data_IF_575904756755
#
_entry.id   IF_575904756755
#
_cell.length_a   1.000
_cell.length_b   1.000
_cell.length_c   1.000
_cell.angle_alpha   90.00
_cell.angle_beta   90.00
_cell.angle_gamma   90.00
#
_symmetry.space_group_name_H-M   'P 1'
#
loop_
_entity.id
_entity.type
_entity.pdbx_description
1 polymer ?
#
# COMPACT_ATOMS: atom_id res chain seq x y z
N UNK A 1 -57.30 -2.16 68.28
CA UNK A 1 -58.00 -3.41 67.96
C UNK A 1 -58.12 -4.11 66.44
N UNK A 2 -57.87 -4.68 65.56
CA UNK A 2 -58.79 -5.64 64.90
C UNK A 2 -57.96 -4.96 63.46
N UNK A 3 -57.08 -6.21 62.52
CA UNK A 3 -56.87 -6.03 61.31
C UNK A 3 -57.83 -6.95 60.18
N UNK A 4 -57.68 -6.55 59.11
CA UNK A 4 -58.23 -7.24 57.89
C UNK A 4 -57.13 -6.96 57.01
N UNK A 5 -57.10 -8.28 56.48
CA UNK A 5 -56.12 -8.60 55.59
C UNK A 5 -57.17 -8.36 53.79
N UNK A 6 -55.91 -7.80 52.65
CA UNK A 6 -56.55 -8.05 51.53
C UNK A 6 -55.36 -8.32 50.71
N UNK A 7 -55.28 -9.84 50.49
CA UNK A 7 -54.14 -10.41 49.55
C UNK A 7 -54.70 -10.03 47.77
N UNK A 8 -53.38 -9.38 47.29
CA UNK A 8 -53.42 -8.84 45.70
C UNK A 8 -52.29 -8.89 45.05
N UNK A 9 -52.35 -10.34 44.57
CA UNK A 9 -51.30 -10.40 43.41
C UNK A 9 -51.37 -10.31 41.86
N UNK A 10 -50.29 -8.94 41.65
CA UNK A 10 -50.44 -8.39 40.08
C UNK A 10 -48.86 -8.98 40.02
N UNK A 11 -49.26 -9.30 38.71
CA UNK A 11 -48.31 -10.32 37.84
C UNK A 11 -47.32 -9.22 37.66
N UNK A 12 -45.95 -9.15 37.51
CA UNK A 12 -44.40 -8.89 36.94
C UNK A 12 -44.63 -8.62 35.56
N UNK A 13 -44.19 -7.45 34.64
CA UNK A 13 -44.14 -7.11 33.70
C UNK A 13 -42.91 -6.02 33.75
N UNK A 14 -41.25 -7.30 33.40
CA UNK A 14 -39.94 -6.47 33.52
C UNK A 14 -40.56 -6.35 31.86
N UNK A 15 -40.26 -4.87 31.88
CA UNK A 15 -39.76 -3.64 30.57
C UNK A 15 -39.00 -3.52 30.77
N UNK A 16 -37.52 -4.18 30.31
CA UNK A 16 -36.21 -3.76 29.62
C UNK A 16 -36.51 -2.80 29.09
N UNK A 17 -36.32 -1.98 29.28
CA UNK A 17 -35.61 -0.32 28.34
C UNK A 17 -34.66 -0.41 27.63
N UNK A 18 -34.45 -1.12 26.66
CA UNK A 18 -33.29 -1.54 25.78
C UNK A 18 -33.10 -0.14 24.37
N UNK A 19 -32.21 1.06 25.08
CA UNK A 19 -31.93 2.21 24.57
C UNK A 19 -31.79 1.47 22.84
N UNK A 20 -32.76 1.10 21.74
CA UNK A 20 -31.86 1.38 20.37
C UNK A 20 -32.33 2.86 20.42
N UNK A 21 -30.69 3.47 20.10
CA UNK A 21 -30.65 4.50 19.24
C UNK A 21 -30.43 3.84 17.63
N UNK A 22 -31.41 3.69 17.00
CA UNK A 22 -31.41 4.05 15.59
C UNK A 22 -31.16 5.22 14.79
N UNK A 23 -29.40 5.34 15.30
CA UNK A 23 -28.95 5.95 14.16
C UNK A 23 -28.63 5.31 12.97
N UNK A 24 -28.85 5.83 11.88
CA UNK A 24 -28.63 5.49 11.19
C UNK A 24 -27.52 5.99 10.57
N UNK A 25 -26.38 4.79 10.83
CA UNK A 25 -24.87 5.08 10.55
C UNK A 25 -25.03 4.68 9.06
N UNK A 26 -25.50 6.28 7.96
CA UNK A 26 -24.51 6.52 6.82
C UNK A 26 -22.85 5.83 6.80
N UNK A 27 -23.00 4.61 6.57
CA UNK A 27 -21.93 3.87 6.07
C UNK A 27 -21.19 4.96 5.07
N UNK A 28 -20.07 5.98 4.94
CA UNK A 28 -19.95 6.34 3.51
C UNK A 28 -19.31 5.71 2.89
N UNK A 29 -19.83 5.46 1.91
CA UNK A 29 -19.74 5.04 0.45
C UNK A 29 -18.53 4.60 0.01
N UNK A 30 -17.36 3.96 0.58
CA UNK A 30 -15.89 4.29 0.63
C UNK A 30 -15.49 4.30 -0.83
N UNK A 31 -15.10 5.26 -1.75
CA UNK A 31 -14.84 5.01 -3.03
C UNK A 31 -13.48 4.80 -3.25
N UNK A 32 -13.29 4.25 -4.11
CA UNK A 32 -11.96 3.35 -4.53
C UNK A 32 -11.06 4.37 -4.89
N UNK A 33 -9.57 3.90 -4.82
CA UNK A 33 -8.26 4.63 -5.40
C UNK A 33 -8.54 5.48 -6.59
N UNK A 34 -8.42 6.56 -6.08
CA UNK A 34 -8.94 7.38 -7.86
C UNK A 34 -8.05 6.87 -9.23
N UNK A 35 -8.92 6.64 -9.78
CA UNK A 35 -8.62 6.12 -11.18
C UNK A 35 -8.73 7.50 -11.78
N UNK A 36 -7.36 7.31 -12.55
CA UNK A 36 -7.07 8.43 -13.45
C UNK A 36 -7.05 8.47 -14.87
N UNK A 37 -6.26 9.27 -15.82
CA UNK A 37 -6.38 9.21 -17.40
C UNK A 37 -4.87 8.33 -17.34
N UNK A 38 -4.69 7.29 -17.99
CA UNK A 38 -3.78 6.69 -18.68
C UNK A 38 -2.38 7.83 -18.79
N UNK A 39 -2.49 9.04 -19.38
CA UNK A 39 -1.40 9.90 -19.45
C UNK A 39 -1.11 10.59 -18.20
N UNK A 40 -1.63 10.70 -17.04
CA UNK A 40 -0.90 10.75 -15.89
C UNK A 40 0.14 9.92 -15.20
N UNK A 41 0.36 8.42 -15.14
CA UNK A 41 1.19 7.84 -14.97
C UNK A 41 2.39 8.00 -15.67
N UNK A 42 2.45 8.49 -17.25
CA UNK A 42 3.88 9.14 -17.39
C UNK A 42 3.95 10.42 -17.77
N UNK A 43 3.45 11.48 -16.86
CA UNK A 43 4.13 12.55 -16.05
C UNK A 43 5.53 12.34 -15.37
N UNK A 44 5.54 14.04 -15.74
CA UNK A 44 7.22 13.52 -15.68
C UNK A 44 7.89 13.55 -13.85
N UNK A 45 8.55 13.00 -13.26
CA UNK A 45 8.86 13.46 -12.07
C UNK A 45 9.61 14.68 -11.72
N UNK A 46 9.63 15.27 -10.62
CA UNK A 46 10.65 16.18 -9.96
C UNK A 46 12.44 15.88 -10.16
N UNK A 47 12.85 16.59 -10.39
CA UNK A 47 14.27 16.34 -10.60
C UNK A 47 14.52 17.23 -9.46
N UNK A 48 15.90 16.80 -8.86
CA UNK A 48 16.63 17.51 -7.82
C UNK A 48 17.96 16.14 -7.55
N UNK A 49 18.18 16.81 -6.37
CA UNK A 49 19.79 15.99 -5.93
C UNK A 49 18.84 14.56 -5.55
N UNK A 50 20.09 13.28 -5.80
CA UNK A 50 19.85 11.94 -5.65
C UNK A 50 21.27 12.22 -4.13
N UNK A 51 20.89 12.14 -2.67
CA UNK A 51 21.36 12.12 -1.69
C UNK A 51 21.64 10.34 -1.78
N UNK A 52 23.09 9.77 -1.93
CA UNK A 52 23.61 8.62 -1.71
C UNK A 52 23.90 8.08 -0.66
N UNK A 53 22.92 8.81 0.88
CA UNK A 53 23.42 8.45 2.21
C UNK A 53 22.62 7.25 2.33
N UNK A 54 21.04 7.07 1.84
CA UNK A 54 20.06 5.89 2.60
C UNK A 54 20.16 6.03 3.95
N UNK A 55 20.53 6.66 4.44
CA UNK A 55 19.76 7.34 5.82
C UNK A 55 19.25 8.66 6.42
N UNK A 56 17.94 8.67 7.38
CA UNK A 56 17.51 9.73 7.87
C UNK A 56 16.65 10.08 7.10
N UNK A 57 15.91 9.08 5.97
CA UNK A 57 15.15 9.53 5.07
C UNK A 57 13.46 9.31 5.66
N UNK A 58 12.95 10.12 6.17
CA UNK A 58 11.33 10.52 6.57
C UNK A 58 10.45 10.81 5.77
N UNK A 59 9.58 10.45 4.97
CA UNK A 59 8.05 11.01 4.54
C UNK A 59 6.75 10.83 5.04
N UNK A 60 6.17 11.71 4.88
CA UNK A 60 4.95 11.44 5.72
C UNK A 60 3.91 11.54 4.91
N UNK A 61 4.01 12.24 4.01
CA UNK A 61 3.01 12.87 2.67
C UNK A 61 3.60 12.48 1.27
N UNK A 62 2.57 12.01 0.19
CA UNK A 62 3.11 12.09 -0.96
C UNK A 62 2.46 11.23 -2.13
N UNK A 63 2.41 10.68 -2.81
CA UNK A 63 1.73 9.71 -4.09
C UNK A 63 2.75 8.68 -4.61
N UNK A 64 2.08 7.87 -5.44
CA UNK A 64 2.46 6.45 -6.57
C UNK A 64 1.25 6.55 -7.14
N UNK A 65 1.89 7.05 -8.34
CA UNK A 65 0.86 6.77 -9.38
C UNK A 65 1.51 5.33 -10.50
N UNK A 66 0.30 4.71 -9.98
CA UNK A 66 1.06 3.11 -11.27
C UNK A 66 -0.08 2.83 -12.01
N UNK A 67 0.43 2.40 -13.40
CA UNK A 67 0.13 1.71 -14.46
C UNK A 67 0.06 0.54 -13.88
N UNK A 68 -0.97 -0.51 -14.14
CA UNK A 68 -1.18 -1.67 -14.27
C UNK A 68 -1.84 -2.06 -15.34
N UNK A 69 -0.91 -2.88 -16.37
CA UNK A 69 -1.47 -3.41 -17.64
C UNK A 69 -1.56 -5.08 -17.60
N UNK A 70 -2.66 -5.52 -17.23
CA UNK A 70 -2.51 -6.77 -17.13
C UNK A 70 -2.89 -7.53 -18.53
N UNK A 71 -2.40 -8.32 -18.76
CA UNK A 71 -2.01 -9.56 -20.25
C UNK A 71 -3.48 -9.53 -20.79
N UNK A 72 -4.65 -9.74 -20.25
CA UNK A 72 -5.82 -9.93 -20.75
C UNK A 72 -6.92 -8.90 -20.33
N UNK A 73 -6.65 -7.48 -19.89
CA UNK A 73 -7.12 -6.42 -19.82
C UNK A 73 -6.66 -5.13 -20.23
N UNK A 74 -7.68 -4.25 -20.39
CA UNK A 74 -7.54 -2.47 -20.34
C UNK A 74 -6.08 -2.30 -18.82
N UNK A 75 -5.57 -1.46 -19.58
CA UNK A 75 -4.16 -0.59 -18.47
C UNK A 75 -4.80 0.28 -17.77
N UNK A 76 -4.77 0.22 -16.25
CA UNK A 76 -5.34 1.00 -15.41
C UNK A 76 -3.82 1.86 -15.20
N UNK A 77 -4.51 3.08 -14.96
CA UNK A 77 -3.80 4.07 -14.10
C UNK A 77 -4.36 4.64 -12.82
N UNK A 78 -3.71 4.47 -11.70
CA UNK A 78 -3.84 4.71 -10.28
C UNK A 78 -3.35 5.23 -9.76
N UNK A 79 -4.01 6.09 -8.45
CA UNK A 79 -3.29 6.40 -7.62
C UNK A 79 -3.25 6.69 -6.15
N UNK A 80 -2.35 6.21 -5.33
CA UNK A 80 -2.44 6.30 -3.90
C UNK A 80 -1.79 6.93 -3.15
N UNK A 81 -2.33 7.11 -2.12
CA UNK A 81 -1.59 8.56 -0.67
C UNK A 81 -0.34 7.34 0.29
N UNK A 82 0.71 8.17 0.23
CA UNK A 82 1.90 7.68 0.99
C UNK A 82 0.93 7.27 2.67
N UNK A 83 1.33 5.52 2.86
CA UNK A 83 0.57 5.13 3.98
C UNK A 83 2.03 4.95 4.99
N UNK A 84 1.81 3.85 5.97
CA UNK A 84 2.66 3.32 6.82
C UNK A 84 3.76 4.42 7.39
N UNK A 85 5.11 3.28 8.08
CA UNK A 85 5.87 4.18 8.43
C UNK A 85 6.77 5.50 7.80
N UNK A 86 6.88 7.05 8.23
CA UNK A 86 7.66 7.74 7.88
C UNK A 86 8.98 7.38 7.67
N UNK A 87 9.71 6.93 8.74
CA UNK A 87 11.05 6.31 8.44
C UNK A 87 10.76 4.86 7.12
N UNK A 88 11.24 4.87 5.77
CA UNK A 88 11.32 4.23 4.75
C UNK A 88 12.17 3.34 5.26
N UNK A 89 13.28 3.36 5.82
CA UNK A 89 14.41 2.31 6.60
C UNK A 89 13.55 1.12 7.25
N UNK A 90 13.53 -0.08 6.37
CA UNK A 90 13.62 -1.12 7.01
C UNK A 90 14.67 -1.87 7.06
N UNK A 91 15.17 -2.32 8.56
CA UNK A 91 16.25 -3.24 8.74
C UNK A 91 16.55 -4.31 8.07
N UNK A 92 17.43 -5.30 7.67
CA UNK A 92 18.99 -4.57 8.20
C UNK A 92 19.15 -3.11 6.61
N UNK A 93 18.88 -3.47 5.31
CA UNK A 93 18.85 -3.51 4.40
C UNK A 93 18.01 -2.84 3.48
N UNK A 94 16.57 -2.52 3.43
CA UNK A 94 15.59 -2.38 2.49
C UNK A 94 15.41 -0.99 3.06
N UNK A 95 14.96 0.04 1.58
CA UNK A 95 13.90 1.44 1.94
C UNK A 95 12.77 0.64 1.59
N UNK A 96 11.48 0.37 1.97
CA UNK A 96 10.40 0.38 1.75
C UNK A 96 9.23 1.60 1.58
N UNK A 97 8.72 2.07 0.60
CA UNK A 97 8.19 2.87 0.58
C UNK A 97 6.28 2.20 0.23
N UNK A 98 5.74 2.50 0.98
CA UNK A 98 4.19 1.82 0.79
C UNK A 98 2.83 3.11 1.04
N UNK A 99 2.09 3.05 0.33
CA UNK A 99 1.44 3.64 -0.25
C UNK A 99 -0.14 2.97 -0.06
N UNK A 100 -1.07 3.47 0.40
CA UNK A 100 -2.46 2.69 0.67
C UNK A 100 -3.61 3.26 -0.28
N UNK A 101 -4.72 2.89 -0.50
CA UNK A 101 -6.18 3.17 -1.03
C UNK A 101 -6.56 3.08 -0.38
N UNK A 102 -8.39 2.92 -1.02
CA UNK A 102 -9.24 2.35 0.42
C UNK A 102 -9.59 0.90 -0.26
N UNK A 103 -10.23 0.01 0.77
CA UNK A 103 -10.59 -1.16 0.30
C UNK A 103 -9.82 -2.03 0.21
N UNK A 104 -8.33 -2.28 0.90
CA UNK A 104 -7.11 -3.05 0.35
C UNK A 104 -6.41 -2.65 -0.97
N UNK A 105 -6.73 -1.89 -1.85
CA UNK A 105 -6.06 -1.60 -3.00
C UNK A 105 -4.80 -0.63 -1.97
N UNK A 106 -3.52 -1.05 -2.59
CA UNK A 106 -2.27 0.02 -2.30
C UNK A 106 -1.04 -0.35 -3.05
N UNK A 107 -0.46 0.22 -3.17
CA UNK A 107 1.41 0.16 -3.52
C UNK A 107 2.05 0.09 -2.52
N UNK A 108 3.49 -0.97 -3.08
CA UNK A 108 4.87 -0.73 -2.14
C UNK A 108 5.66 -1.00 -3.21
N UNK A 109 7.13 -0.70 -3.11
CA UNK A 109 8.27 -0.78 -3.86
C UNK A 109 9.06 -0.23 -2.26
N UNK A 110 9.99 -1.34 -2.79
CA UNK A 110 11.36 -1.72 -1.63
C UNK A 110 12.89 -1.72 -2.84
N UNK A 111 13.51 -1.54 -2.28
CA UNK A 111 14.94 -1.60 -2.97
C UNK A 111 15.88 -1.66 -1.97
N UNK A 112 17.23 -1.96 -2.04
CA UNK A 112 18.44 -2.59 -1.16
C UNK A 112 19.10 -0.86 -1.42
N UNK A 113 19.26 -0.69 0.47
CA UNK A 113 20.08 0.66 0.80
C UNK A 113 21.37 0.74 -0.42
N UNK A 114 22.26 -0.62 -0.51
CA UNK A 114 23.32 -1.16 -0.78
C UNK A 114 23.57 -0.46 -2.06
N UNK A 115 22.12 -0.53 -3.02
CA UNK A 115 22.08 -0.01 -4.40
C UNK A 115 21.71 1.61 -4.62
N UNK A 116 21.30 1.98 -3.61
CA UNK A 116 21.10 3.71 -3.48
C UNK A 116 22.65 4.03 -3.18
N UNK A 117 23.40 3.30 -2.18
CA UNK A 117 24.80 4.01 -1.47
C UNK A 117 25.74 3.30 -2.80
N UNK A 118 25.65 2.87 -3.69
CA UNK A 118 26.40 1.81 -4.55
C UNK A 118 27.50 0.80 -3.43
N UNK A 119 26.97 0.45 -2.25
CA UNK A 119 27.67 -0.77 -1.48
C UNK A 119 28.70 -0.12 -0.64
N UNK A 120 28.28 1.44 -0.20
CA UNK A 120 29.39 2.10 0.99
C UNK A 120 28.85 1.82 2.07
N UNK A 121 29.64 1.92 3.05
CA UNK A 121 29.40 2.20 4.35
C UNK A 121 29.07 3.37 4.77
N UNK A 122 28.72 3.98 5.99
CA UNK A 122 28.50 4.97 6.71
C UNK A 122 29.96 5.88 6.85
N UNK A 123 30.25 6.74 6.72
CA UNK A 123 31.53 7.59 6.70
C UNK A 123 32.30 7.67 5.41
N UNK A 124 32.27 6.26 4.41
CA UNK A 124 32.81 6.77 3.54
C UNK A 124 33.32 7.90 2.46
N UNK A 125 33.87 8.37 1.50
CA UNK A 125 33.74 9.43 0.62
C UNK A 125 32.28 9.35 0.18
N UNK A 126 31.89 10.23 -0.45
CA UNK A 126 30.61 10.29 -1.55
C UNK A 126 30.61 9.53 -2.38
N UNK A 127 29.32 8.78 -2.40
CA UNK A 127 28.89 7.67 -3.56
C UNK A 127 29.17 8.56 -4.86
N UNK A 128 29.88 7.99 -6.01
CA UNK A 128 29.75 8.82 -7.43
C UNK A 128 27.96 8.96 -7.59
N UNK A 129 27.61 10.27 -8.90
CA UNK A 129 26.41 9.95 -9.06
C UNK A 129 25.22 9.22 -9.47
N UNK A 130 24.56 9.01 -9.26
CA UNK A 130 23.72 7.55 -9.69
C UNK A 130 23.27 7.96 -11.73
N UNK A 131 24.04 7.10 -12.37
CA UNK A 131 23.61 7.46 -13.66
C UNK A 131 22.57 6.17 -14.42
N UNK A 132 22.42 4.96 -13.41
CA UNK A 132 21.95 4.21 -14.26
C UNK A 132 20.48 3.82 -13.05
N UNK A 133 19.39 3.17 -13.57
CA UNK A 133 18.44 2.28 -12.51
C UNK A 133 18.83 1.39 -11.55
N UNK A 134 18.30 1.41 -10.73
CA UNK A 134 18.60 0.26 -9.46
C UNK A 134 17.55 -1.13 -9.57
N UNK A 135 17.71 -1.77 -8.81
CA UNK A 135 17.03 -3.17 -9.16
C UNK A 135 15.98 -2.93 -7.83
N UNK A 136 14.31 -2.93 -8.10
CA UNK A 136 13.66 -2.66 -7.21
C UNK A 136 12.51 -3.75 -7.42
N UNK A 137 12.23 -4.08 -6.59
CA UNK A 137 10.62 -4.51 -6.36
C UNK A 137 9.18 -3.69 -6.16
N UNK A 138 8.34 -4.09 -6.41
CA UNK A 138 7.25 -3.32 -6.97
C UNK A 138 5.82 -4.75 -6.01
N UNK A 139 5.15 -4.14 -5.16
CA UNK A 139 3.89 -4.88 -4.84
C UNK A 139 2.38 -3.65 -5.24
N UNK A 140 1.61 -4.62 -5.96
CA UNK A 140 0.22 -3.24 -6.26
C UNK A 140 -0.75 -4.46 -6.08
N UNK A 141 -2.10 -3.54 -5.04
CA UNK A 141 -3.43 -4.63 -4.90
C UNK A 141 -4.28 -3.40 -5.83
N UNK A 142 -5.21 -3.63 -6.60
CA UNK A 142 -5.88 -3.03 -7.27
C UNK A 142 -7.40 -4.17 -8.08
N UNK A 143 -8.30 -3.48 -7.62
CA UNK A 143 -9.48 -4.48 -8.09
C UNK A 143 -9.15 -5.85 -7.88
N UNK A 144 -8.97 -5.89 -6.12
CA UNK A 144 -9.02 -7.19 -5.37
C UNK A 144 -7.98 -7.93 -5.66
N UNK A 145 -7.20 -7.28 -6.73
CA UNK A 145 -5.71 -8.56 -7.21
C UNK A 145 -4.51 -7.87 -6.34
N UNK A 146 -3.69 -9.20 -5.98
CA UNK A 146 -2.47 -8.38 -5.94
C UNK A 146 -0.97 -9.34 -6.86
N UNK A 147 -0.24 -8.16 -7.66
CA UNK A 147 0.54 -8.43 -8.30
C UNK A 147 1.67 -7.67 -7.67
N UNK A 148 2.78 -9.07 -7.48
CA UNK A 148 4.12 -9.33 -7.37
C UNK A 148 5.11 -8.56 -8.09
N UNK A 149 5.82 -8.02 -8.38
CA UNK A 149 7.04 -7.70 -9.29
C UNK A 149 8.44 -7.83 -8.70
N UNK A 150 9.34 -8.52 -8.89
CA UNK A 150 10.48 -8.46 -8.30
C UNK A 150 11.89 -8.42 -9.14
N UNK A 151 11.34 -7.86 -10.94
CA UNK A 151 12.34 -7.32 -11.21
C UNK A 151 12.29 -6.01 -12.21
N UNK A 152 12.01 -4.83 -11.43
CA UNK A 152 11.72 -4.01 -11.63
C UNK A 152 13.02 -2.64 -11.88
N UNK A 153 13.24 -2.03 -13.04
CA UNK A 153 14.23 -0.86 -13.60
C UNK A 153 13.53 0.55 -12.38
N UNK A 154 14.43 1.02 -11.35
CA UNK A 154 13.85 2.25 -10.89
C UNK A 154 14.57 3.17 -10.98
N UNK A 155 14.15 4.35 -11.52
CA UNK A 155 15.00 5.52 -11.88
C UNK A 155 14.78 6.39 -10.77
N UNK A 156 15.57 7.20 -10.10
CA UNK A 156 15.92 7.79 -8.50
C UNK A 156 15.78 9.58 -9.95
N UNK A 157 15.01 10.41 -9.19
CA UNK A 157 15.16 11.25 -10.02
C UNK A 157 15.28 12.37 -8.82
N UNK A 158 15.28 12.12 -7.83
CA UNK A 158 15.25 13.49 -6.07
C UNK A 158 15.41 12.07 -5.17
N UNK A 159 16.54 12.14 -3.94
CA UNK A 159 16.21 11.59 -2.85
C UNK A 159 17.41 12.75 -2.06
N UNK A 160 16.43 12.70 -0.67
CA UNK A 160 17.29 13.51 0.18
C UNK A 160 16.04 13.73 1.68
N UNK A 161 16.12 14.17 2.79
CA UNK A 161 15.53 14.39 3.89
C UNK A 161 14.10 15.19 3.55
N UNK A 162 13.99 16.16 2.71
CA UNK A 162 12.74 16.69 2.12
C UNK A 162 12.04 15.88 1.30
N UNK A 163 12.55 15.16 0.18
CA UNK A 163 11.82 14.49 -0.74
C UNK A 163 12.25 13.72 -1.13
N UNK A 164 11.59 12.77 -1.83
CA UNK A 164 12.39 11.47 -3.10
C UNK A 164 11.00 11.35 -4.14
N UNK A 165 11.33 11.12 -5.12
CA UNK A 165 10.90 10.85 -6.57
C UNK A 165 11.57 9.78 -7.27
N UNK A 166 10.98 9.51 -8.33
CA UNK A 166 11.46 8.53 -9.04
C UNK A 166 10.45 7.76 -9.67
N UNK A 167 10.91 6.98 -10.97
CA UNK A 167 9.95 6.28 -11.74
C UNK A 167 10.51 4.92 -11.55
N UNK A 168 9.43 3.72 -12.08
CA UNK A 168 9.60 1.90 -11.99
C UNK A 168 9.12 1.87 -12.94
N UNK A 169 9.75 0.54 -13.79
CA UNK A 169 9.28 0.15 -14.84
C UNK A 169 9.57 -1.48 -14.45
N UNK A 170 8.48 -2.36 -14.49
CA UNK A 170 8.51 -3.63 -14.11
C UNK A 170 7.86 -4.76 -15.41
N UNK A 171 8.75 -4.84 -16.30
CA UNK A 171 7.93 -5.63 -17.09
C UNK A 171 7.31 -7.29 -17.22
N UNK A 172 7.33 -7.42 -15.83
CA UNK A 172 6.45 -8.84 -15.39
C UNK A 172 6.13 -8.94 -14.18
N UNK A 173 4.77 -8.62 -13.77
CA UNK A 173 4.26 -9.29 -12.65
C UNK A 173 3.52 -10.27 -12.74
N UNK A 174 3.11 -10.53 -11.47
CA UNK A 174 2.72 -11.86 -11.26
C UNK A 174 1.46 -11.75 -10.14
N UNK A 175 -0.15 -12.34 -10.27
CA UNK A 175 -0.55 -12.22 -9.28
C UNK A 175 0.08 -13.31 -8.38
N UNK A 176 -0.58 -13.21 -6.96
CA UNK A 176 -0.40 -13.68 -5.95
C UNK A 176 -1.54 -13.19 -4.55
N UNK A 177 -1.59 -14.72 -4.25
CA UNK A 177 -2.32 -14.17 -2.87
C UNK A 177 -2.51 -13.67 -1.63
N UNK A 178 -0.82 -13.40 -1.37
CA UNK A 178 -0.59 -12.51 -0.30
C UNK A 178 -0.40 -11.20 -0.74
N UNK A 179 -1.71 -10.37 -0.20
CA UNK A 179 -1.65 -9.27 -0.63
C UNK A 179 -1.67 -8.96 0.96
N UNK A 180 -0.67 -7.48 1.35
CA UNK A 180 -0.40 -7.11 2.33
C UNK A 180 -1.16 -5.85 2.73
N UNK A 181 -2.12 -5.33 1.54
CA UNK A 181 -2.88 -4.50 1.94
C UNK A 181 -4.45 -5.00 2.29
N UNK A 182 -4.48 -6.06 2.12
CA UNK A 182 -5.81 -6.87 2.80
C UNK A 182 -5.65 -7.60 3.91
N UNK A 183 -6.09 -7.28 4.88
CA UNK A 183 -6.08 -7.82 6.22
C UNK A 183 -7.25 -8.99 5.99
N UNK A 184 -7.14 -9.98 5.18
CA UNK A 184 -7.15 -11.66 5.74
C UNK A 184 -6.85 -12.55 6.15
N UNK A 185 -7.70 -12.43 7.74
CA UNK A 185 -7.68 -13.44 8.68
C UNK A 185 -8.15 -14.72 8.83
N UNK A 186 -8.50 -14.72 7.31
CA UNK A 186 -8.71 -16.48 7.03
C UNK A 186 -7.62 -17.53 6.26
N UNK A 187 -6.76 -18.28 7.33
CA UNK A 187 -5.91 -19.10 6.80
C UNK A 187 -6.31 -20.22 6.12
N UNK A 188 -6.77 -20.18 5.07
CA UNK A 188 -7.48 -21.94 4.77
C UNK A 188 -6.79 -22.88 4.84
N UNK A 189 -7.08 -23.70 6.33
CA UNK A 189 -6.37 -25.08 6.33
C UNK A 189 -6.93 -26.41 5.67
N UNK A 190 -6.17 -26.80 5.35
CA UNK A 190 -6.51 -28.26 4.35
C UNK A 190 -7.68 -28.18 3.51
N UNK A 191 -7.33 -27.56 2.04
CA UNK A 191 -7.71 -27.71 1.00
C UNK A 191 -6.73 -28.61 0.11
N UNK A 192 -6.85 -30.01 -0.46
CA UNK A 192 -6.28 -30.30 -1.27
C UNK A 192 -5.51 -29.43 -2.97
N UNK A 193 -4.97 -29.64 -3.37
CA UNK A 193 -4.37 -28.62 -4.69
C UNK A 193 -5.40 -29.33 -5.40
N UNK A 194 -6.13 -28.13 -5.52
CA UNK A 194 -7.06 -28.04 -7.11
C UNK A 194 -5.66 -27.87 -7.75
N UNK A 195 -5.92 -27.79 -9.54
CA UNK A 195 -4.88 -27.59 -10.62
C UNK A 195 -5.14 -26.11 -10.51
N UNK A 196 -4.26 -25.14 -10.35
CA UNK A 196 -4.55 -23.85 -10.56
C UNK A 196 -4.22 -23.60 -12.02
N UNK A 197 -4.79 -23.24 -12.58
CA UNK A 197 -4.73 -21.97 -14.04
C UNK A 197 -3.16 -21.01 -13.47
N UNK A 198 -2.82 -21.15 -14.59
CA UNK A 198 -1.32 -20.06 -14.69
C UNK A 198 -1.73 -18.77 -13.78
N UNK A 199 -1.09 -18.15 -12.87
CA UNK A 199 -1.55 -16.94 -12.38
C UNK A 199 -1.83 -15.85 -13.36
N UNK A 200 -2.10 -15.05 -12.99
CA UNK A 200 -2.54 -13.74 -14.20
C UNK A 200 -1.19 -13.09 -13.80
N UNK A 201 -1.27 -12.52 -15.38
CA UNK A 201 0.42 -11.35 -15.22
C UNK A 201 -0.04 -9.61 -15.73
N UNK A 202 0.53 -9.42 -14.93
CA UNK A 202 0.99 -7.98 -15.92
C UNK A 202 1.74 -7.09 -15.79
N UNK A 203 2.10 -6.20 -16.44
CA UNK A 203 2.98 -4.75 -16.71
C UNK A 203 2.84 -4.08 -16.18
N UNK A 204 3.94 -3.71 -15.02
CA UNK A 204 3.39 -2.52 -14.17
C UNK A 204 4.71 -1.23 -14.33
N UNK A 205 4.08 -0.14 -13.91
CA UNK A 205 4.89 0.96 -14.31
C UNK A 205 4.48 2.13 -13.46
N UNK A 206 5.40 3.08 -13.10
CA UNK A 206 4.81 4.31 -12.21
C UNK A 206 5.60 4.84 -11.95
N UNK A 207 5.21 5.81 -11.07
CA UNK A 207 6.35 7.18 -10.03
C UNK A 207 5.82 7.35 -8.98
N UNK A 208 6.61 7.77 -8.13
CA UNK A 208 6.05 7.87 -6.79
C UNK A 208 6.82 9.75 -6.89
N UNK A 209 6.29 10.25 -5.63
CA UNK A 209 6.45 11.72 -5.30
C UNK A 209 6.54 11.85 -3.44
N UNK A 210 7.41 11.86 -2.79
CA UNK A 210 7.40 12.19 -1.43
C UNK A 210 7.67 12.63 -0.46
N UNK A 211 6.94 13.33 0.42
CA UNK A 211 7.78 14.61 1.09
C UNK A 211 7.68 14.29 2.94
N UNK A 212 8.91 14.80 3.31
CA UNK A 212 8.76 15.20 4.74
C UNK A 212 7.50 15.91 5.28
#
# INVERSE_FOLDING_TARGET
MHARYAVGVAAAALLVGGCASSGDQHVPERADAPRLDPARCDAPTPVGDVDRSAYGLRYTRGTMRIRVEPTDAEARCVEFAKSGNPSVEVPPDTLLFTFAGTDGEGGQFEFLASALTGGRVPGSPPAPKLTAPIPARVGVSVDGLYYSATACSLTLTRVGAAAAAGRFDCPEAVADDANPFAPSDDVPYDEAPTPTAPPATARLSGRFEVQA
#
